data_IF_154983404503
#
_entry.id   IF_154983404503
#
_cell.length_a   1.000
_cell.length_b   1.000
_cell.length_c   1.000
_cell.angle_alpha   90.00
_cell.angle_beta   90.00
_cell.angle_gamma   90.00
#
_symmetry.space_group_name_H-M   'P 1'
#
loop_
_entity.id
_entity.type
_entity.pdbx_description
1 polymer ?
#
# COMPACT_ATOMS: atom_id res chain seq x y z
N UNK A 1 -6.92 39.84 20.35
CA UNK A 1 -5.96 38.54 19.83
C UNK A 1 -6.69 38.22 18.40
N UNK A 2 -5.66 38.09 17.68
CA UNK A 2 -5.69 37.56 16.29
C UNK A 2 -5.84 36.40 16.13
N UNK A 3 -6.54 35.99 15.00
CA UNK A 3 -6.51 34.90 14.28
C UNK A 3 -6.30 34.25 12.70
N UNK A 4 -5.79 33.58 12.53
CA UNK A 4 -5.47 32.68 11.46
C UNK A 4 -6.16 31.37 10.91
N UNK A 5 -6.72 31.45 9.91
CA UNK A 5 -7.02 29.68 9.91
C UNK A 5 -5.91 28.90 8.24
N UNK A 6 -6.04 28.12 8.87
CA UNK A 6 -4.81 27.37 8.08
C UNK A 6 -5.32 26.02 7.75
N UNK A 7 -4.84 25.60 6.17
CA UNK A 7 -5.38 23.72 5.62
C UNK A 7 -4.27 22.96 5.74
N UNK A 8 -3.88 21.86 5.86
CA UNK A 8 -2.83 21.26 6.07
C UNK A 8 -3.12 19.36 5.86
N UNK A 9 -2.29 18.67 5.42
CA UNK A 9 -2.53 17.32 5.29
C UNK A 9 -2.67 16.37 6.67
N UNK A 10 -1.86 16.94 7.61
CA UNK A 10 -2.52 16.92 8.72
C UNK A 10 -2.48 18.31 9.96
N UNK A 11 -3.03 17.76 10.91
CA UNK A 11 -3.30 18.87 11.86
C UNK A 11 -1.90 19.58 12.38
N UNK A 12 -1.12 18.73 12.73
CA UNK A 12 0.61 18.91 12.85
C UNK A 12 1.30 19.73 12.30
N UNK A 13 1.02 19.87 10.36
CA UNK A 13 1.88 20.65 9.57
C UNK A 13 0.61 21.35 9.98
N UNK A 14 -0.94 22.32 9.90
CA UNK A 14 -1.20 23.01 9.72
C UNK A 14 -1.21 23.89 10.92
N UNK A 15 -0.80 23.50 12.55
CA UNK A 15 -0.19 24.12 13.50
C UNK A 15 1.04 25.21 12.77
N UNK A 16 1.94 24.25 12.62
CA UNK A 16 3.19 24.60 12.08
C UNK A 16 3.11 25.83 10.99
N UNK A 17 2.32 25.36 10.15
CA UNK A 17 2.81 26.17 8.76
C UNK A 17 1.91 27.66 9.74
N UNK A 18 0.79 27.70 10.27
CA UNK A 18 0.11 28.49 10.87
C UNK A 18 1.03 29.69 12.29
N UNK A 19 2.07 28.41 12.97
CA UNK A 19 2.67 29.16 13.86
C UNK A 19 3.66 30.24 13.33
N UNK A 20 4.43 29.63 12.02
CA UNK A 20 5.05 30.38 11.22
C UNK A 20 4.16 31.70 10.90
N UNK A 21 3.25 31.83 10.34
CA UNK A 21 2.82 32.70 9.89
C UNK A 21 2.37 33.65 10.79
N UNK A 22 1.97 33.29 12.03
CA UNK A 22 2.12 33.78 13.37
C UNK A 22 3.01 34.70 13.59
N UNK A 23 4.13 34.62 13.22
CA UNK A 23 5.71 35.32 13.48
C UNK A 23 6.17 34.23 14.82
N UNK A 24 5.94 33.13 15.12
CA UNK A 24 6.37 32.55 15.86
C UNK A 24 5.64 32.61 17.54
N UNK A 25 4.47 32.88 17.93
CA UNK A 25 4.57 33.35 19.16
C UNK A 25 4.70 32.19 20.47
N UNK A 26 4.81 32.70 21.34
CA UNK A 26 5.04 32.02 22.52
C UNK A 26 3.44 31.15 23.04
N UNK A 27 2.95 32.03 23.48
CA UNK A 27 1.48 31.34 23.40
C UNK A 27 0.38 31.65 22.50
N UNK A 28 -0.48 30.46 22.41
CA UNK A 28 -1.56 30.46 21.16
C UNK A 28 -2.69 29.51 21.52
N UNK A 29 -3.55 29.37 21.26
CA UNK A 29 -4.47 28.38 21.42
C UNK A 29 -5.00 27.74 19.43
N UNK A 30 -5.10 26.59 19.65
CA UNK A 30 -5.57 26.12 18.28
C UNK A 30 -7.11 25.58 18.57
N UNK A 31 -7.77 25.73 17.95
CA UNK A 31 -9.11 25.32 17.36
C UNK A 31 -9.10 24.36 16.31
N UNK A 32 -9.62 22.63 16.23
CA UNK A 32 -9.91 22.21 15.11
C UNK A 32 -11.09 22.23 14.55
N UNK A 33 -11.18 22.47 13.22
CA UNK A 33 -12.37 22.85 12.66
C UNK A 33 -12.69 21.50 11.61
N UNK A 34 -11.74 20.63 11.01
CA UNK A 34 -11.90 19.65 10.33
C UNK A 34 -10.84 18.79 10.64
N UNK A 35 -11.41 17.61 10.61
CA UNK A 35 -10.28 16.58 11.09
C UNK A 35 -9.53 15.95 9.96
N UNK A 36 -8.66 16.06 9.65
CA UNK A 36 -8.21 14.96 8.05
C UNK A 36 -8.63 13.28 8.00
N UNK A 37 -9.11 13.61 6.62
CA UNK A 37 -9.46 12.01 6.02
C UNK A 37 -8.23 11.30 5.30
N UNK A 38 -7.71 10.55 5.74
CA UNK A 38 -6.95 9.41 4.96
C UNK A 38 -7.72 8.03 3.85
N UNK A 39 -7.33 8.27 2.94
CA UNK A 39 -7.72 6.74 2.19
C UNK A 39 -6.62 5.87 2.37
N UNK A 40 -7.19 4.87 2.29
CA UNK A 40 -6.12 3.15 2.62
C UNK A 40 -4.41 3.57 2.63
N UNK A 41 -4.37 4.22 1.18
CA UNK A 41 -3.00 4.51 0.74
C UNK A 41 -2.22 5.58 1.42
N UNK A 42 -2.97 5.96 2.24
CA UNK A 42 -2.29 7.20 3.18
C UNK A 42 -2.59 8.16 2.87
N UNK A 43 -3.15 8.18 1.69
CA UNK A 43 -3.41 9.57 0.78
C UNK A 43 -4.41 10.69 1.37
N UNK A 44 -4.61 11.77 1.67
CA UNK A 44 -4.94 12.80 2.22
C UNK A 44 -6.24 13.08 1.19
N UNK A 45 -7.44 12.59 1.70
CA UNK A 45 -8.27 12.84 0.83
C UNK A 45 -9.37 14.45 1.12
N UNK A 46 -9.15 14.54 2.50
CA UNK A 46 -9.81 16.16 3.39
C UNK A 46 -8.48 16.28 4.03
N UNK A 47 -8.41 17.39 3.63
CA UNK A 47 -7.27 17.67 4.65
C UNK A 47 -7.48 18.47 5.95
N UNK A 48 -6.95 18.87 7.12
CA UNK A 48 -7.15 19.40 8.26
C UNK A 48 -7.24 21.08 8.07
N UNK A 49 -8.20 21.45 8.81
CA UNK A 49 -8.84 22.97 8.58
C UNK A 49 -8.30 23.30 10.39
N UNK A 50 -7.79 23.79 10.79
CA UNK A 50 -7.71 24.69 12.24
C UNK A 50 -7.27 26.24 12.22
N UNK A 51 -8.13 26.86 13.31
CA UNK A 51 -8.19 27.85 13.65
C UNK A 51 -6.80 28.73 14.80
N UNK A 52 -6.22 29.11 14.26
CA UNK A 52 -5.24 29.06 15.20
C UNK A 52 -5.27 30.95 15.94
N UNK A 53 -5.28 30.77 17.39
CA UNK A 53 -5.26 32.22 17.89
C UNK A 53 -4.15 32.50 18.68
N UNK A 54 -3.58 33.80 18.35
CA UNK A 54 -2.88 34.02 19.18
C UNK A 54 -2.38 35.60 19.93
N UNK A 55 -1.78 36.17 20.64
CA UNK A 55 -1.74 37.26 21.28
C UNK A 55 -0.34 38.45 20.22
N UNK A 56 -0.73 38.85 19.48
CA UNK A 56 0.51 40.05 19.51
C UNK A 56 1.29 40.28 20.03
N UNK A 57 2.37 39.70 20.63
CA UNK A 57 3.59 40.14 21.52
C UNK A 57 4.06 41.06 20.85
N UNK A 58 3.70 42.51 20.70
CA UNK A 58 4.33 43.48 20.21
C UNK A 58 6.30 43.19 20.60
N UNK A 59 6.55 42.92 20.47
CA UNK A 59 7.98 42.25 20.14
C UNK A 59 8.22 43.26 18.88
N UNK A 60 8.89 44.12 18.71
CA UNK A 60 8.87 45.36 18.28
C UNK A 60 9.66 44.80 17.32
N UNK A 61 9.46 44.72 15.79
CA UNK A 61 10.32 44.00 14.54
C UNK A 61 11.83 44.47 14.69
N UNK A 62 12.83 44.02 15.33
CA UNK A 62 14.27 44.49 14.58
C UNK A 62 14.15 43.96 13.54
N UNK A 63 13.95 44.80 12.50
CA UNK A 63 13.74 44.50 10.90
C UNK A 63 15.23 43.96 10.73
N UNK A 64 14.51 42.91 10.02
CA UNK A 64 15.83 41.81 9.24
C UNK A 64 15.24 42.26 8.08
N UNK A 65 16.48 43.58 7.88
CA UNK A 65 16.64 44.25 6.53
C UNK A 65 17.41 42.76 5.70
N UNK A 66 16.19 42.60 4.95
CA UNK A 66 16.69 41.60 3.61
C UNK A 66 18.17 41.73 3.13
N UNK A 67 19.24 41.41 3.14
CA UNK A 67 20.15 41.45 3.00
C UNK A 67 19.68 41.70 1.61
N UNK A 68 20.55 43.24 0.70
CA UNK A 68 20.44 43.45 -0.85
C UNK A 68 21.22 42.62 -1.53
N UNK A 69 20.90 41.43 -1.58
CA UNK A 69 22.02 41.04 -2.92
C UNK A 69 22.36 41.85 -3.73
N UNK A 70 23.64 42.55 -3.53
CA UNK A 70 24.66 42.93 -4.45
C UNK A 70 24.98 41.78 -5.40
N UNK A 71 24.28 42.22 -6.55
CA UNK A 71 24.98 41.36 -8.45
C UNK A 71 26.20 41.74 -8.40
N UNK A 72 27.17 40.93 -8.12
CA UNK A 72 28.50 40.75 -8.17
C UNK A 72 28.47 39.63 -9.65
N UNK A 73 28.27 39.96 -10.70
CA UNK A 73 28.47 39.65 -11.60
C UNK A 73 29.83 39.21 -11.87
N UNK A 74 29.79 37.87 -12.46
CA UNK A 74 30.89 36.26 -12.18
C UNK A 74 30.46 36.20 -13.37
N UNK A 75 31.37 36.64 -14.70
CA UNK A 75 31.46 36.13 -16.42
C UNK A 75 31.36 34.27 -16.06
N UNK A 76 30.56 34.01 -16.95
CA UNK A 76 31.32 32.04 -16.87
C UNK A 76 31.17 32.61 -18.44
N UNK A 77 32.16 32.17 -19.10
CA UNK A 77 32.17 32.15 -20.94
C UNK A 77 30.94 31.03 -21.40
N UNK A 78 30.73 31.88 -22.60
CA UNK A 78 29.34 30.81 -23.71
C UNK A 78 30.15 29.45 -23.72
N UNK A 79 29.31 28.36 -24.10
CA UNK A 79 29.89 27.10 -24.32
C UNK A 79 28.46 27.10 -25.93
N UNK A 80 29.08 27.13 -26.48
CA UNK A 80 28.20 26.67 -28.43
C UNK A 80 27.33 25.91 -27.86
N UNK A 81 26.35 26.16 -28.11
CA UNK A 81 25.18 26.10 -29.79
C UNK A 81 25.54 24.45 -30.00
N UNK A 82 24.76 23.25 -30.11
CA UNK A 82 24.94 22.32 -31.25
C UNK A 82 23.07 22.17 -31.48
N UNK A 83 22.72 22.36 -32.17
CA UNK A 83 21.37 22.47 -32.88
C UNK A 83 21.47 21.49 -33.59
N UNK A 84 20.99 20.05 -33.51
CA UNK A 84 20.60 18.82 -34.38
C UNK A 84 19.08 18.43 -33.84
N UNK A 85 18.20 18.69 -34.66
CA UNK A 85 17.79 18.39 -35.58
C UNK A 85 17.50 16.52 -35.78
N UNK A 86 16.70 16.37 -35.55
CA UNK A 86 16.02 15.15 -35.79
C UNK A 86 14.60 15.45 -36.28
N UNK A 87 13.91 16.06 -37.53
CA UNK A 87 12.67 15.91 -37.80
C UNK A 87 12.61 14.17 -38.50
N UNK A 88 11.53 13.43 -37.70
CA UNK A 88 10.92 12.55 -38.45
C UNK A 88 9.43 11.96 -38.28
N UNK A 89 9.43 12.93 -39.31
CA UNK A 89 7.75 12.20 -40.00
C UNK A 89 7.73 10.89 -40.24
N UNK A 90 7.15 10.58 -39.73
CA UNK A 90 6.85 8.95 -40.59
C UNK A 90 5.13 8.70 -40.16
N UNK A 91 4.66 8.57 -41.24
CA UNK A 91 3.42 8.38 -41.59
C UNK A 91 2.48 6.76 -41.03
N UNK A 92 1.41 7.00 -40.92
CA UNK A 92 0.55 5.63 -41.09
C UNK A 92 0.90 4.53 -41.89
N UNK A 93 1.11 3.15 -41.78
CA UNK A 93 1.02 2.17 -42.37
C UNK A 93 0.15 1.30 -42.00
N UNK A 94 -0.83 1.52 -42.75
CA UNK A 94 -1.80 0.25 -42.76
C UNK A 94 -1.46 -0.87 -43.83
N UNK A 95 -2.46 -2.28 -43.29
CA UNK A 95 -2.17 -3.34 -44.03
C UNK A 95 -1.15 -4.06 -43.56
N UNK A 96 -0.82 -5.58 -43.23
CA UNK A 96 -1.84 -6.69 -43.77
C UNK A 96 -1.02 -7.91 -42.54
N UNK A 97 -2.23 -8.82 -42.26
CA UNK A 97 -1.55 -10.09 -41.84
C UNK A 97 -1.27 -11.03 -43.22
N UNK A 98 -1.08 -12.65 -43.10
CA UNK A 98 -0.96 -13.15 -41.90
C UNK A 98 0.38 -13.88 -41.80
N UNK A 99 0.47 -14.86 -41.07
CA UNK A 99 0.66 -16.51 -40.81
C UNK A 99 2.57 -16.47 -40.71
N UNK A 100 2.99 -17.33 -39.87
CA UNK A 100 2.91 -18.16 -39.94
C UNK A 100 4.30 -19.14 -38.04
N UNK A 101 3.54 -20.04 -38.01
CA UNK A 101 3.96 -21.06 -37.28
C UNK A 101 5.58 -21.51 -37.27
N UNK A 102 6.07 -21.86 -35.89
CA UNK A 102 6.92 -22.78 -35.41
C UNK A 102 7.32 -22.32 -34.08
N UNK A 103 7.17 -23.31 -32.75
CA UNK A 103 7.92 -24.51 -33.11
C UNK A 103 7.51 -25.12 -31.14
N UNK A 104 6.82 -25.96 -31.53
CA UNK A 104 6.81 -26.91 -30.30
C UNK A 104 8.32 -27.46 -29.42
N UNK A 105 8.32 -26.79 -28.37
CA UNK A 105 8.98 -27.38 -27.86
C UNK A 105 8.90 -28.64 -26.82
N UNK A 106 9.56 -29.91 -26.69
CA UNK A 106 8.94 -30.98 -26.43
C UNK A 106 9.19 -31.30 -24.58
N UNK A 107 8.41 -32.55 -23.63
CA UNK A 107 8.08 -32.73 -22.61
C UNK A 107 9.29 -33.08 -22.82
N UNK A 108 10.27 -32.52 -21.33
CA UNK A 108 10.60 -33.73 -20.71
C UNK A 108 10.09 -34.17 -19.53
N UNK A 109 10.34 -35.43 -20.00
CA UNK A 109 9.51 -36.90 -19.33
C UNK A 109 10.76 -37.07 -17.86
N UNK A 110 10.37 -37.89 -17.39
CA UNK A 110 11.25 -39.12 -16.71
C UNK A 110 11.76 -38.86 -15.43
N UNK A 111 11.83 -38.59 -14.18
CA UNK A 111 13.05 -39.19 -13.37
C UNK A 111 12.15 -40.20 -12.22
N UNK A 112 12.22 -41.67 -12.08
CA UNK A 112 11.56 -42.43 -11.24
C UNK A 112 11.69 -41.67 -9.15
N UNK A 113 10.39 -42.29 -8.88
CA UNK A 113 10.72 -42.93 -7.40
C UNK A 113 11.94 -43.29 -6.63
N UNK A 114 12.19 -42.92 -5.59
CA UNK A 114 13.06 -44.01 -4.30
C UNK A 114 12.29 -43.73 -3.15
N UNK A 115 11.26 -44.27 -2.98
CA UNK A 115 10.86 -44.54 -1.05
C UNK A 115 12.29 -45.88 -0.78
N UNK A 116 12.50 -45.38 0.77
CA UNK A 116 12.51 -46.41 1.54
C UNK A 116 12.17 -46.14 2.65
N UNK A 117 11.45 -46.51 3.85
CA UNK A 117 11.94 -47.38 4.83
C UNK A 117 10.79 -46.33 6.21
N UNK A 118 9.62 -47.05 5.85
CA UNK A 118 9.07 -47.61 7.34
C UNK A 118 9.98 -48.07 8.35
N UNK A 119 9.86 -47.09 9.97
CA UNK A 119 10.22 -47.74 11.15
C UNK A 119 9.57 -47.75 12.00
N UNK A 120 8.47 -49.09 12.20
CA UNK A 120 7.67 -49.07 13.47
C UNK A 120 8.69 -49.46 14.58
N UNK A 121 8.32 -48.44 15.50
CA UNK A 121 9.04 -48.70 16.95
C UNK A 121 7.91 -48.26 18.00
N UNK A 122 7.70 -49.01 18.56
CA UNK A 122 6.44 -48.93 19.94
C UNK A 122 6.82 -47.61 21.00
N UNK A 123 5.47 -47.37 20.99
CA UNK A 123 5.48 -47.02 22.82
C UNK A 123 6.57 -47.37 23.93
N UNK A 124 6.76 -46.07 24.65
CA UNK A 124 6.12 -46.38 26.05
C UNK A 124 6.65 -44.92 26.89
N UNK A 125 5.74 -44.34 27.97
CA UNK A 125 5.65 -43.84 29.07
C UNK A 125 6.36 -42.46 29.15
N UNK A 126 5.44 -41.41 29.22
CA UNK A 126 5.78 -40.31 30.52
C UNK A 126 6.85 -39.81 30.37
N UNK A 127 6.85 -38.19 30.04
CA UNK A 127 6.18 -37.01 31.75
C UNK A 127 6.18 -35.97 30.56
N UNK A 128 5.60 -34.95 31.45
CA UNK A 128 4.83 -33.94 31.68
C UNK A 128 5.46 -32.99 31.85
N UNK A 129 6.54 -32.04 31.02
CA UNK A 129 6.87 -30.38 31.45
C UNK A 129 7.05 -30.10 29.82
N UNK A 130 5.66 -29.61 29.61
CA UNK A 130 5.99 -28.68 28.14
C UNK A 130 5.91 -27.08 28.20
N UNK A 131 7.42 -27.27 27.99
CA UNK A 131 8.09 -26.03 27.69
C UNK A 131 8.38 -25.96 26.23
N UNK A 132 7.31 -25.00 25.65
CA UNK A 132 7.42 -24.55 24.73
C UNK A 132 8.24 -24.01 23.57
N UNK A 133 9.01 -24.78 23.25
CA UNK A 133 10.11 -24.55 22.10
C UNK A 133 9.48 -24.46 20.88
N UNK A 134 8.87 -23.02 20.61
CA UNK A 134 8.45 -22.75 19.26
C UNK A 134 9.55 -22.97 18.26
N UNK A 135 9.79 -23.85 17.45
CA UNK A 135 10.55 -24.47 16.28
C UNK A 135 9.97 -23.35 15.24
N UNK A 136 10.57 -22.25 15.19
CA UNK A 136 10.24 -20.90 14.16
C UNK A 136 10.31 -21.99 12.36
N UNK A 137 9.31 -22.32 12.05
CA UNK A 137 9.53 -23.19 10.87
C UNK A 137 7.77 -23.12 11.02
N UNK A 138 7.06 -22.25 10.58
CA UNK A 138 5.82 -22.12 10.01
C UNK A 138 5.74 -21.06 8.82
N UNK A 139 6.44 -21.98 7.78
CA UNK A 139 5.87 -21.41 6.27
C UNK A 139 4.60 -21.21 5.73
N UNK A 140 3.80 -20.90 6.34
CA UNK A 140 2.25 -20.91 6.26
C UNK A 140 1.30 -20.59 7.17
N UNK A 141 -0.06 -19.68 6.53
CA UNK A 141 -0.90 -18.54 6.95
C UNK A 141 -1.04 -18.94 8.41
N UNK A 142 -0.69 -18.59 9.42
CA UNK A 142 -0.89 -18.74 11.13
C UNK A 142 -2.36 -18.15 11.00
N UNK A 143 -3.21 -18.55 12.48
CA UNK A 143 -4.70 -17.95 12.42
C UNK A 143 -4.27 -16.49 12.78
N UNK A 144 -3.33 -15.63 13.24
CA UNK A 144 -2.78 -14.56 13.33
C UNK A 144 -3.01 -13.59 11.76
N UNK A 145 -2.14 -13.94 10.70
CA UNK A 145 -2.18 -13.43 9.94
C UNK A 145 -3.80 -13.92 8.80
N UNK A 146 -4.55 -14.61 9.43
CA UNK A 146 -5.71 -14.96 8.77
C UNK A 146 -6.84 -13.91 9.55
N UNK A 147 -6.60 -14.15 10.98
CA UNK A 147 -6.85 -13.06 11.34
C UNK A 147 -7.19 -11.53 10.80
N UNK A 148 -5.39 -11.06 10.60
CA UNK A 148 -5.51 -9.69 10.14
C UNK A 148 -6.15 -9.32 8.80
N UNK A 149 -5.90 -11.14 7.71
CA UNK A 149 -6.60 -10.58 6.97
C UNK A 149 -8.18 -10.82 6.79
N UNK A 150 -9.02 -11.38 7.30
CA UNK A 150 -9.90 -10.69 7.45
C UNK A 150 -10.64 -9.54 7.83
N UNK A 151 -9.95 -9.45 9.15
CA UNK A 151 -10.40 -7.46 9.16
C UNK A 151 -10.01 -6.60 8.48
N UNK A 152 -9.10 -6.98 7.82
CA UNK A 152 -8.98 -6.14 6.46
C UNK A 152 -9.76 -5.92 5.40
N UNK A 153 -9.79 -7.80 5.04
CA UNK A 153 -11.15 -7.32 4.13
C UNK A 153 -12.61 -6.88 4.49
N UNK A 154 -12.94 -7.01 5.66
CA UNK A 154 -14.43 -6.47 6.56
C UNK A 154 -14.07 -5.13 6.04
N UNK A 155 -13.16 -4.24 6.19
CA UNK A 155 -12.52 -3.00 6.29
C UNK A 155 -13.14 -2.39 4.65
N UNK A 156 -12.55 -3.59 3.86
CA UNK A 156 -12.56 -3.26 2.59
C UNK A 156 -13.69 -2.97 1.43
N UNK A 157 -14.24 -4.36 2.08
CA UNK A 157 -16.27 -4.60 1.69
C UNK A 157 -17.09 -3.55 2.59
N UNK A 158 -16.58 -2.65 3.66
CA UNK A 158 -17.64 -2.11 4.26
C UNK A 158 -17.37 -0.47 3.33
N UNK A 159 -15.89 -0.31 3.02
CA UNK A 159 -15.90 1.13 2.49
C UNK A 159 -16.54 1.04 1.13
N UNK A 160 -16.68 -0.14 0.38
CA UNK A 160 -17.09 -0.57 -0.59
C UNK A 160 -18.94 -0.03 -0.65
N UNK A 161 -19.28 -0.84 1.10
CA UNK A 161 -20.62 -0.79 0.96
C UNK A 161 -21.45 -1.41 0.40
N UNK A 162 -20.32 -2.87 0.58
CA UNK A 162 -20.92 -4.48 0.77
C UNK A 162 -20.58 -5.25 1.70
N UNK A 163 -21.06 -4.79 2.88
CA UNK A 163 -20.64 -5.13 4.34
C UNK A 163 -21.84 -6.66 4.67
N UNK A 164 -23.19 -6.83 3.29
CA UNK A 164 -24.06 -7.47 3.77
C UNK A 164 -23.52 -9.30 2.81
N UNK A 165 -22.46 -9.31 2.16
CA UNK A 165 -21.46 -9.97 1.30
C UNK A 165 -20.76 -10.72 3.11
N UNK A 166 -21.22 -12.23 2.64
CA UNK A 166 -20.27 -12.95 3.84
C UNK A 166 -19.47 -13.74 3.00
N UNK A 167 -18.28 -14.26 3.78
CA UNK A 167 -17.07 -14.82 3.23
C UNK A 167 -16.80 -16.29 3.96
N UNK A 168 -16.14 -17.10 3.46
CA UNK A 168 -15.24 -17.80 4.24
C UNK A 168 -13.76 -18.21 4.07
N UNK A 169 -12.70 -18.36 4.63
CA UNK A 169 -11.43 -18.35 4.03
C UNK A 169 -11.03 -19.79 4.69
N UNK A 170 -10.34 -20.26 3.43
CA UNK A 170 -10.01 -21.78 3.80
C UNK A 170 -8.31 -21.27 3.26
N UNK A 171 -7.15 -22.33 4.11
CA UNK A 171 -5.79 -22.48 4.63
C UNK A 171 -5.12 -23.64 3.93
N UNK A 172 -4.42 -23.47 2.92
CA UNK A 172 -3.90 -24.53 2.19
C UNK A 172 -2.43 -24.38 2.33
N UNK A 173 -1.42 -24.85 2.96
CA UNK A 173 -0.04 -24.47 2.80
C UNK A 173 0.12 -23.04 2.53
N UNK A 174 0.65 -22.46 1.52
CA UNK A 174 0.89 -21.20 1.15
C UNK A 174 -0.53 -20.15 0.47
N UNK A 175 -1.22 -21.29 0.27
CA UNK A 175 -2.42 -20.58 -0.20
C UNK A 175 -3.37 -20.02 1.11
N UNK A 176 -4.11 -18.51 0.95
CA UNK A 176 -5.65 -18.43 1.47
C UNK A 176 -6.42 -18.15 0.20
N UNK A 177 -7.15 -19.48 0.44
CA UNK A 177 -8.49 -19.02 -0.28
C UNK A 177 -9.81 -18.34 0.17
N UNK A 178 -9.98 -17.56 -0.09
CA UNK A 178 -11.60 -16.33 0.05
C UNK A 178 -12.53 -16.73 -0.77
N UNK A 179 -13.48 -17.59 -0.19
CA UNK A 179 -14.76 -17.42 -0.80
C UNK A 179 -15.79 -16.86 -0.84
N UNK A 180 -16.31 -15.73 -1.37
CA UNK A 180 -17.38 -14.53 -1.48
C UNK A 180 -18.44 -15.51 -1.50
N UNK A 181 -19.54 -14.95 -0.37
CA UNK A 181 -21.02 -15.77 -1.27
C UNK A 181 -21.52 -15.14 -2.52
N UNK A 182 -21.63 -13.55 -2.97
CA UNK A 182 -22.13 -13.32 -3.35
C UNK A 182 -20.97 -12.72 -4.48
N UNK A 183 -21.21 -12.41 -6.05
CA UNK A 183 -20.49 -11.09 -6.85
C UNK A 183 -20.20 -10.04 -6.18
N UNK A 184 -19.19 -9.66 -6.27
CA UNK A 184 -19.10 -7.63 -5.99
C UNK A 184 -19.21 -7.07 -6.90
N UNK A 185 -19.13 -7.88 -8.46
CA UNK A 185 -19.30 -6.33 -9.71
C UNK A 185 -20.38 -7.60 -10.81
N UNK A 186 -20.83 -6.83 -11.49
CA UNK A 186 -21.91 -7.02 -12.54
C UNK A 186 -21.43 -8.00 -13.42
N UNK A 187 -19.96 -7.73 -14.18
CA UNK A 187 -19.63 -8.14 -15.50
C UNK A 187 -18.10 -9.21 -14.85
N UNK A 188 -18.02 -10.52 -15.01
CA UNK A 188 -16.88 -11.74 -14.85
C UNK A 188 -15.62 -10.88 -15.11
N UNK A 189 -15.54 -10.30 -16.19
CA UNK A 189 -14.51 -9.65 -16.49
C UNK A 189 -13.66 -8.74 -15.28
N UNK A 190 -14.66 -7.69 -14.94
CA UNK A 190 -14.56 -6.90 -14.12
C UNK A 190 -14.47 -7.60 -12.87
N UNK A 191 -14.78 -7.80 -12.45
CA UNK A 191 -15.16 -9.09 -11.26
C UNK A 191 -13.60 -9.75 -10.65
N UNK A 192 -12.68 -10.64 -12.09
CA UNK A 192 -11.88 -11.18 -12.05
C UNK A 192 -10.61 -10.38 -11.94
N UNK A 193 -10.80 -9.02 -12.23
CA UNK A 193 -9.58 -7.59 -12.32
C UNK A 193 -9.54 -7.60 -11.29
N UNK A 194 -11.04 -7.22 -10.66
CA UNK A 194 -11.09 -6.33 -9.22
C UNK A 194 -10.87 -7.60 -8.08
N UNK A 195 -11.00 -9.11 -8.02
CA UNK A 195 -10.19 -9.85 -7.21
C UNK A 195 -8.66 -10.37 -7.40
N UNK A 196 -8.55 -9.61 -7.99
CA UNK A 196 -6.59 -10.13 -8.60
C UNK A 196 -5.82 -9.25 -8.00
N UNK A 197 -7.09 -7.87 -8.14
CA UNK A 197 -6.22 -6.24 -7.45
C UNK A 197 -6.50 -6.91 -5.88
N UNK A 198 -7.59 -7.35 -5.26
CA UNK A 198 -7.98 -7.00 -3.51
C UNK A 198 -7.26 -7.73 -3.30
N UNK A 199 -6.87 -9.36 -4.31
CA UNK A 199 -5.90 -10.12 -3.54
C UNK A 199 -4.49 -9.56 -3.19
N UNK A 200 -4.01 -8.80 -4.27
CA UNK A 200 -2.81 -8.67 -4.03
C UNK A 200 -2.21 -7.70 -3.36
N UNK A 201 -3.36 -6.43 -3.07
CA UNK A 201 -3.73 -5.31 -1.87
C UNK A 201 -3.81 -6.07 -0.26
N UNK A 202 -4.75 -7.37 -0.17
CA UNK A 202 -4.41 -8.56 0.56
C UNK A 202 -3.26 -8.35 1.45
N UNK A 203 -2.45 -9.19 0.33
CA UNK A 203 -1.45 -10.20 0.30
C UNK A 203 -0.29 -9.12 1.03
N UNK A 204 -0.41 -7.98 0.84
CA UNK A 204 0.71 -6.17 1.00
C UNK A 204 0.14 -5.93 2.09
N UNK A 205 -0.85 -5.74 2.67
CA UNK A 205 -1.56 -5.39 3.85
C UNK A 205 -0.68 -6.57 5.45
N UNK A 206 -1.25 -7.63 5.09
CA UNK A 206 -0.50 -8.83 5.60
C UNK A 206 1.04 -9.04 5.71
N UNK A 207 1.64 -8.33 4.44
CA UNK A 207 2.91 -8.52 4.76
C UNK A 207 3.74 -6.73 5.83
N UNK A 208 3.14 -5.92 5.51
CA UNK A 208 2.66 -4.83 6.68
C UNK A 208 2.95 -4.98 7.94
N UNK A 209 1.69 -5.75 8.31
CA UNK A 209 1.08 -5.72 9.72
C UNK A 209 2.03 -6.57 10.52
N UNK A 210 2.97 -7.89 9.92
CA UNK A 210 3.56 -9.08 10.29
C UNK A 210 4.97 -8.53 10.95
N UNK A 211 5.32 -7.45 9.48
CA UNK A 211 6.81 -7.30 8.71
C UNK A 211 7.66 -8.51 8.69
N UNK A 212 7.11 -10.01 8.48
CA UNK A 212 7.55 -11.28 8.25
C UNK A 212 7.96 -11.67 6.80
N UNK A 213 9.11 -12.44 6.85
CA UNK A 213 9.59 -13.05 5.47
C UNK A 213 8.80 -14.03 5.17
N UNK A 214 7.53 -13.68 4.64
CA UNK A 214 6.22 -14.15 4.22
C UNK A 214 6.71 -14.45 2.31
N UNK A 215 7.73 -15.08 2.11
CA UNK A 215 8.13 -15.31 0.97
C UNK A 215 7.43 -16.61 0.21
N UNK A 216 6.38 -16.34 -0.37
CA UNK A 216 5.92 -17.46 -0.95
C UNK A 216 4.27 -17.75 -0.48
N UNK A 217 4.04 -16.69 0.39
CA UNK A 217 2.48 -16.52 0.59
C UNK A 217 1.21 -16.11 -0.60
N UNK A 218 0.41 -16.60 -0.86
CA UNK A 218 -0.47 -16.68 -1.90
C UNK A 218 -1.94 -16.15 -1.71
N UNK A 219 -2.94 -15.24 -1.74
CA UNK A 219 -4.16 -15.26 -1.81
C UNK A 219 -4.95 -15.53 -2.90
N UNK A 220 -5.88 -15.88 -2.81
CA UNK A 220 -6.69 -16.76 -4.22
C UNK A 220 -8.37 -16.53 -3.07
N UNK A 221 -9.11 -15.58 -4.53
CA UNK A 221 -10.19 -14.75 -4.11
C UNK A 221 -11.63 -15.55 -5.26
N UNK A 222 -12.18 -15.71 -4.38
CA UNK A 222 -13.46 -16.78 -5.27
C UNK A 222 -14.58 -16.27 -4.94
N UNK A 223 -15.76 -16.20 -5.69
CA UNK A 223 -17.05 -16.44 -5.66
C UNK A 223 -17.93 -17.83 -5.76
N UNK A 224 -18.93 -18.32 -4.87
CA UNK A 224 -19.66 -19.34 -4.45
C UNK A 224 -20.24 -20.00 -5.52
N UNK A 225 -21.04 -18.74 -6.35
CA UNK A 225 -21.32 -18.76 -7.44
C UNK A 225 -21.33 -19.32 -9.10
N UNK A 226 -20.11 -19.84 -8.70
CA UNK A 226 -18.88 -20.17 -10.16
C UNK A 226 -18.38 -21.54 -10.13
N UNK A 227 -19.10 -22.23 -9.35
CA UNK A 227 -18.54 -23.65 -9.02
C UNK A 227 -19.22 -24.60 -9.78
#
# INVERSE_FOLDING_TARGET
MKSIMEEAPTISKAIEKAWQAAGSPTQFSVKILELPVKTFFGFTTKSAKIAFFFEESIKAHTHHTKPERTSSNAKKPARMERVERSEYNTEPKKVAAPAQTRQARPAKENRPKVSPAQTDHSESTASQVETTAHTPSSYGWDQTTVASARTWLDKVLENMNKSDISYSTETQKNYLTVILDRSLAQNAEQERSMYSSMAHLLLQAVRHAHQNDYKNLKVVIKTSALS
#
